data_IF_725368849360
#
_entry.id   IF_725368849360
#
_cell.length_a   1.000
_cell.length_b   1.000
_cell.length_c   1.000
_cell.angle_alpha   90.00
_cell.angle_beta   90.00
_cell.angle_gamma   90.00
#
_symmetry.space_group_name_H-M   'P 1'
#
loop_
_entity.id
_entity.type
_entity.pdbx_description
1 polymer ?
#
# COMPACT_ATOMS: atom_id res chain seq x y z
N UNK A 1 -14.80 28.31 14.82
CA UNK A 1 -14.10 28.33 13.04
C UNK A 1 -13.35 27.25 14.07
N UNK A 2 -13.78 25.81 13.53
CA UNK A 2 -12.99 24.96 13.88
C UNK A 2 -11.33 24.51 13.26
N UNK A 3 -10.08 23.86 12.99
CA UNK A 3 -9.00 24.25 12.99
C UNK A 3 -9.70 21.97 12.41
N UNK A 4 -9.29 21.87 10.97
CA UNK A 4 -9.77 20.42 10.68
C UNK A 4 -8.86 19.23 11.57
N UNK A 5 -9.35 18.64 12.33
CA UNK A 5 -8.90 17.73 13.25
C UNK A 5 -8.35 16.37 12.40
N UNK A 6 -7.45 16.58 11.74
CA UNK A 6 -6.91 15.16 10.96
C UNK A 6 -6.27 14.32 11.85
N UNK A 7 -7.10 13.30 12.23
CA UNK A 7 -6.61 11.81 13.07
C UNK A 7 -5.92 10.83 12.27
N UNK A 8 -4.53 10.91 12.58
CA UNK A 8 -3.32 10.11 12.36
C UNK A 8 -3.69 8.93 12.91
N UNK A 9 -3.82 7.46 12.91
CA UNK A 9 -3.59 6.79 13.38
C UNK A 9 -2.78 6.12 12.81
N UNK A 10 -1.46 5.37 13.29
CA UNK A 10 -0.54 4.62 13.11
C UNK A 10 -0.95 3.17 13.37
N UNK A 11 -1.60 2.41 12.26
CA UNK A 11 -1.54 0.91 12.01
C UNK A 11 -0.85 0.57 11.51
N UNK A 12 0.08 -0.28 12.12
CA UNK A 12 1.36 -1.36 11.83
C UNK A 12 2.48 0.06 11.34
N UNK A 13 2.55 0.77 11.64
CA UNK A 13 3.40 1.81 10.91
C UNK A 13 2.74 2.59 9.28
N UNK A 14 2.06 2.17 9.07
CA UNK A 14 1.07 2.89 7.97
C UNK A 14 0.32 4.24 8.40
N UNK A 15 0.58 5.15 8.36
CA UNK A 15 -0.84 6.45 8.31
C UNK A 15 -1.84 6.42 7.75
N UNK A 16 -2.71 6.45 8.32
CA UNK A 16 -4.41 6.17 8.08
C UNK A 16 -4.63 8.03 8.48
N UNK A 17 -5.12 7.92 7.22
CA UNK A 17 -5.70 9.47 7.36
C UNK A 17 -7.15 9.66 7.09
N UNK A 18 -7.83 10.69 8.06
CA UNK A 18 -9.70 10.58 8.33
C UNK A 18 -9.37 12.03 8.18
N UNK A 19 -10.32 12.43 7.31
CA UNK A 19 -10.31 13.84 6.66
C UNK A 19 -11.84 14.11 7.42
N UNK A 20 -11.89 15.31 8.19
CA UNK A 20 -12.90 15.76 8.71
C UNK A 20 -14.18 16.01 7.87
N UNK A 21 -14.27 16.32 6.76
CA UNK A 21 -15.16 16.27 5.36
C UNK A 21 -16.06 14.92 6.06
N UNK A 22 -15.54 13.55 6.23
CA UNK A 22 -16.18 12.60 6.41
C UNK A 22 -16.80 12.32 7.69
N UNK A 23 -15.68 13.21 8.60
CA UNK A 23 -16.47 12.93 10.02
C UNK A 23 -17.96 13.76 9.96
N UNK A 24 -17.97 14.79 9.04
CA UNK A 24 -19.58 15.02 8.87
C UNK A 24 -20.96 14.16 8.29
N UNK A 25 -20.52 13.42 7.81
CA UNK A 25 -21.08 12.17 7.45
C UNK A 25 -21.00 10.84 7.90
N UNK A 26 -20.28 11.11 9.03
CA UNK A 26 -19.68 9.60 9.99
C UNK A 26 -19.37 8.92 8.97
N UNK A 27 -18.70 8.90 7.69
CA UNK A 27 -17.95 7.82 6.82
C UNK A 27 -16.37 7.99 7.13
N UNK A 28 -15.37 6.78 7.27
CA UNK A 28 -14.43 6.62 6.94
C UNK A 28 -13.57 6.15 5.99
N UNK A 29 -12.76 6.99 5.41
CA UNK A 29 -11.97 6.20 4.02
C UNK A 29 -10.53 6.06 4.82
N UNK A 30 -10.01 4.40 4.50
CA UNK A 30 -8.99 3.79 4.59
C UNK A 30 -8.21 3.94 3.40
N UNK A 31 -6.89 4.65 3.38
CA UNK A 31 -5.93 4.83 2.26
C UNK A 31 -4.77 3.63 2.71
N UNK A 32 -4.39 2.61 2.09
CA UNK A 32 -3.68 1.90 2.46
C UNK A 32 -2.31 2.47 1.51
N UNK A 33 -1.27 2.59 1.89
CA UNK A 33 0.39 2.69 1.10
C UNK A 33 0.60 1.39 0.79
N UNK A 34 -0.06 0.89 -0.34
CA UNK A 34 0.55 -0.72 -0.65
C UNK A 34 1.57 -0.81 -0.97
N UNK A 35 2.52 0.06 -1.53
CA UNK A 35 4.18 0.00 -1.71
C UNK A 35 4.40 -0.42 -0.68
N UNK A 36 4.30 0.41 0.36
CA UNK A 36 5.06 0.21 2.01
C UNK A 36 4.59 -1.22 2.28
N UNK A 37 3.78 -1.26 2.32
CA UNK A 37 2.73 -2.82 2.61
C UNK A 37 3.30 -4.05 1.94
N UNK A 38 3.64 -3.85 0.56
CA UNK A 38 4.35 -5.29 -0.05
C UNK A 38 5.83 -5.43 0.27
N UNK A 39 6.15 -4.60 0.47
CA UNK A 39 7.74 -4.92 1.50
C UNK A 39 7.78 -5.38 2.67
N UNK A 40 6.94 -4.60 3.58
CA UNK A 40 6.85 -5.07 5.00
C UNK A 40 6.28 -7.04 4.81
N UNK A 41 5.21 -7.30 3.90
CA UNK A 41 4.19 -8.47 3.99
C UNK A 41 5.70 -9.31 3.28
N UNK A 42 7.06 -9.11 2.15
CA UNK A 42 8.01 -9.67 1.90
C UNK A 42 9.21 -10.26 3.16
N UNK A 43 9.49 -9.01 4.02
CA UNK A 43 10.16 -9.28 4.88
C UNK A 43 9.90 -9.85 6.13
N UNK A 44 8.19 -9.84 6.51
CA UNK A 44 7.58 -10.31 7.62
C UNK A 44 7.52 -11.87 7.31
N UNK A 45 7.54 -12.49 6.56
CA UNK A 45 8.14 -14.10 6.51
C UNK A 45 8.54 -14.59 5.88
N UNK A 46 9.83 -15.89 6.18
CA UNK A 46 10.54 -16.71 5.36
C UNK A 46 10.00 -16.82 4.00
N UNK A 47 11.12 -17.18 3.17
CA UNK A 47 11.10 -17.58 1.98
C UNK A 47 9.73 -18.69 1.92
N UNK A 48 8.79 -18.42 1.02
CA UNK A 48 7.72 -19.56 0.85
C UNK A 48 7.02 -19.77 -0.71
N UNK A 49 7.15 -20.88 -1.53
CA UNK A 49 7.02 -21.19 -2.65
C UNK A 49 5.70 -22.10 -2.74
N UNK A 50 5.35 -21.98 -3.77
CA UNK A 50 3.73 -23.02 -4.41
C UNK A 50 4.82 -24.51 -4.85
N UNK A 51 4.43 -25.35 -4.70
CA UNK A 51 5.18 -26.72 -5.37
C UNK A 51 5.73 -26.73 -6.84
N UNK A 52 5.26 -25.28 -7.51
CA UNK A 52 5.58 -25.54 -8.51
C UNK A 52 6.94 -24.65 -8.81
N UNK A 53 6.64 -23.99 -7.58
CA UNK A 53 8.47 -22.79 -6.98
C UNK A 53 7.83 -21.53 -7.45
N UNK A 54 6.86 -21.22 -7.46
CA UNK A 54 6.40 -19.74 -7.56
C UNK A 54 6.65 -18.97 -6.09
N UNK A 55 7.17 -17.92 -5.63
CA UNK A 55 7.68 -17.46 -4.45
C UNK A 55 6.19 -16.77 -4.17
N UNK A 56 6.03 -16.76 -2.83
CA UNK A 56 4.58 -16.65 -2.09
C UNK A 56 4.23 -16.40 -0.87
N UNK A 57 5.71 -15.52 -0.23
CA UNK A 57 5.45 -15.03 1.36
C UNK A 57 5.08 -12.98 0.49
N UNK A 58 5.48 -12.76 0.15
CA UNK A 58 4.86 -11.80 -0.08
C UNK A 58 3.37 -11.25 -0.22
N UNK A 59 2.98 -11.83 -1.36
CA UNK A 59 1.42 -12.30 -1.43
C UNK A 59 0.75 -12.77 0.27
N UNK A 60 0.55 -13.46 0.52
CA UNK A 60 0.85 -14.66 1.86
C UNK A 60 0.42 -13.60 2.92
N UNK A 61 1.79 -12.40 3.00
CA UNK A 61 2.09 -11.85 4.41
C UNK A 61 0.77 -10.29 4.22
N UNK A 62 0.86 -9.98 2.57
CA UNK A 62 -0.07 -8.97 2.30
C UNK A 62 -1.12 -9.07 2.49
N UNK A 63 -1.91 -9.92 1.73
CA UNK A 63 -3.45 -10.56 2.35
C UNK A 63 -3.40 -10.40 4.04
N UNK A 64 -2.93 -11.21 4.43
CA UNK A 64 -2.69 -11.30 6.08
C UNK A 64 -3.06 -9.70 6.68
N UNK A 65 -2.41 -8.98 6.52
CA UNK A 65 -1.83 -7.96 7.00
C UNK A 65 -3.10 -7.18 6.75
N UNK A 66 -3.13 -7.23 5.47
CA UNK A 66 -4.87 -6.41 4.83
C UNK A 66 -5.93 -6.88 5.82
N UNK A 67 -6.41 -8.22 5.92
CA UNK A 67 -7.53 -8.71 6.11
C UNK A 67 -7.57 -8.50 7.97
N UNK A 68 -6.19 -8.35 8.50
CA UNK A 68 -6.47 -7.52 9.87
C UNK A 68 -6.42 -6.56 9.67
N UNK A 69 -5.69 -5.51 9.13
CA UNK A 69 -6.39 -3.72 9.41
C UNK A 69 -7.88 -4.00 9.01
N UNK A 70 -8.64 -4.95 8.16
CA UNK A 70 -9.82 -4.39 7.25
C UNK A 70 -10.62 -4.94 8.75
N UNK A 71 -10.50 -6.03 9.64
CA UNK A 71 -10.95 -5.99 10.91
C UNK A 71 -11.14 -5.64 11.79
N UNK A 72 -10.09 -4.90 11.97
CA UNK A 72 -9.60 -3.86 13.60
C UNK A 72 -9.90 -2.50 13.09
N UNK A 73 -10.34 -2.14 11.90
CA UNK A 73 -10.48 -0.57 11.34
C UNK A 73 -12.12 -0.60 10.69
N UNK A 74 -12.60 0.06 11.46
CA UNK A 74 -13.94 0.22 10.96
C UNK A 74 -14.03 1.27 10.01
N UNK A 75 -14.14 0.72 8.90
CA UNK A 75 -14.03 1.84 7.52
C UNK A 75 -15.43 1.50 6.66
N UNK A 76 -15.89 2.45 5.78
CA UNK A 76 -16.83 2.49 5.20
C UNK A 76 -16.24 2.33 3.49
N UNK A 77 -15.03 3.00 3.37
CA UNK A 77 -14.46 2.95 1.99
C UNK A 77 -12.93 2.49 2.42
N UNK A 78 -12.24 1.85 1.25
CA UNK A 78 -10.80 1.53 1.35
C UNK A 78 -10.54 1.60 -0.17
N UNK A 79 -9.13 2.05 -0.14
CA UNK A 79 -8.62 1.99 -1.12
C UNK A 79 -7.13 1.50 -0.60
N UNK A 80 -6.35 0.80 -1.74
CA UNK A 80 -4.87 0.76 -1.78
C UNK A 80 -4.22 1.62 -2.69
N UNK A 81 -2.91 2.57 -2.35
CA UNK A 81 -2.53 3.25 -3.37
C UNK A 81 -0.65 2.84 -3.47
N UNK A 82 -0.29 3.19 -4.64
CA UNK A 82 0.87 1.97 -4.66
C UNK A 82 1.52 3.07 -6.15
N UNK A 83 3.33 2.94 -5.70
CA UNK A 83 4.05 3.56 -6.51
C UNK A 83 3.94 3.31 -8.21
N UNK A 84 3.68 4.12 -9.29
CA UNK A 84 3.78 4.09 -10.74
C UNK A 84 5.12 3.08 -10.69
N UNK A 85 5.44 2.80 -11.98
CA UNK A 85 6.20 1.81 -12.79
C UNK A 85 7.36 3.50 -13.31
N UNK A 86 8.52 3.49 -12.79
CA UNK A 86 9.39 4.12 -13.74
C UNK A 86 9.63 5.74 -13.01
N UNK A 87 10.00 6.55 -13.12
CA UNK A 87 10.69 7.87 -12.95
C UNK A 87 9.05 8.56 -12.60
N UNK A 88 9.67 9.69 -11.50
CA UNK A 88 8.11 9.98 -10.62
C UNK A 88 8.54 11.58 -10.78
N UNK A 89 7.97 12.47 -10.85
CA UNK A 89 8.32 13.84 -10.93
C UNK A 89 9.27 14.61 -9.84
N UNK A 90 9.40 13.57 -9.08
CA UNK A 90 10.37 13.94 -8.13
C UNK A 90 11.88 13.20 -8.11
N UNK A 91 11.82 12.27 -8.94
CA UNK A 91 13.04 11.78 -10.18
C UNK A 91 13.35 12.83 -10.92
N UNK A 92 12.69 13.48 -11.51
CA UNK A 92 12.97 14.33 -13.09
C UNK A 92 13.51 15.74 -12.01
N UNK A 93 12.91 16.45 -10.70
CA UNK A 93 13.11 17.68 -10.25
C UNK A 93 14.42 17.53 -9.51
N UNK A 94 14.89 15.98 -8.84
CA UNK A 94 16.25 15.23 -8.28
C UNK A 94 17.04 14.10 -8.94
N UNK A 95 17.35 14.22 -9.70
CA UNK A 95 17.53 12.92 -10.54
C UNK A 95 18.54 11.92 -9.71
N UNK A 96 19.09 12.48 -8.84
CA UNK A 96 19.84 11.51 -7.20
C UNK A 96 18.39 11.10 -6.47
N UNK A 97 17.54 11.63 -6.73
CA UNK A 97 16.42 10.82 -5.87
C UNK A 97 16.34 9.24 -5.86
N UNK A 98 16.70 8.91 -5.02
CA UNK A 98 16.06 7.36 -4.85
C UNK A 98 16.84 6.57 -5.80
N UNK A 99 18.21 7.35 -6.15
CA UNK A 99 18.75 6.41 -7.60
C UNK A 99 19.92 5.18 -6.87
N UNK A 100 19.85 5.42 -5.26
CA UNK A 100 21.40 4.65 -5.01
C UNK A 100 19.81 3.41 -4.19
N UNK A 101 19.13 3.13 -4.63
CA UNK A 101 18.04 2.24 -4.34
C UNK A 101 18.38 0.57 -4.68
N UNK A 102 18.98 -0.32 -4.24
CA UNK A 102 18.83 -1.34 -4.90
C UNK A 102 17.29 -1.91 -5.79
N UNK A 103 17.82 -2.78 -6.92
CA UNK A 103 16.41 -3.23 -7.68
C UNK A 103 15.64 -3.99 -7.08
N UNK A 104 14.50 -3.85 -7.28
CA UNK A 104 13.83 -4.84 -6.21
C UNK A 104 13.70 -6.22 -6.56
N UNK A 105 13.69 -7.57 -5.47
CA UNK A 105 14.57 -8.75 -5.92
C UNK A 105 13.34 -9.53 -6.76
N UNK A 106 13.62 -10.41 -7.42
CA UNK A 106 13.24 -10.56 -8.28
C UNK A 106 11.92 -11.62 -7.80
N UNK A 107 12.13 -12.59 -7.01
CA UNK A 107 11.08 -13.16 -6.35
C UNK A 107 9.99 -12.24 -5.62
N UNK A 108 10.08 -11.16 -4.96
CA UNK A 108 9.60 -10.17 -5.09
C UNK A 108 8.39 -9.24 -6.17
N UNK A 109 9.17 -9.32 -7.32
CA UNK A 109 8.67 -8.82 -8.43
C UNK A 109 7.70 -9.78 -9.36
N UNK A 110 7.90 -10.88 -9.41
CA UNK A 110 6.58 -12.04 -9.64
C UNK A 110 5.36 -11.80 -8.80
N UNK A 111 5.52 -11.86 -7.27
CA UNK A 111 4.50 -11.94 -7.02
C UNK A 111 3.82 -10.35 -7.10
N UNK A 112 4.16 -9.22 -7.38
CA UNK A 112 3.00 -8.27 -7.44
C UNK A 112 2.23 -8.33 -8.33
N UNK A 113 1.94 -8.84 -9.54
CA UNK A 113 0.93 -8.87 -10.13
C UNK A 113 -0.12 -9.86 -9.11
N UNK A 114 0.26 -10.73 -8.69
CA UNK A 114 -0.08 -11.86 -7.86
C UNK A 114 -1.42 -10.85 -6.60
N UNK A 115 -0.26 -9.78 -5.92
CA UNK A 115 -0.95 -9.35 -5.12
C UNK A 115 -1.85 -8.23 -5.67
N UNK A 116 -1.55 -7.95 -6.39
CA UNK A 116 -2.82 -6.76 -6.98
C UNK A 116 -4.27 -7.41 -7.65
N UNK A 117 -3.82 -8.62 -8.13
CA UNK A 117 -5.12 -9.55 -8.51
C UNK A 117 -5.94 -10.04 -6.70
N UNK A 118 -5.20 -10.43 -6.06
CA UNK A 118 -5.74 -10.74 -4.60
C UNK A 118 -6.17 -9.92 -3.62
N UNK A 119 -6.04 -8.43 -4.29
CA UNK A 119 -6.43 -7.26 -3.30
C UNK A 119 -7.95 -7.11 -4.19
N UNK A 120 -7.87 -7.09 -5.65
CA UNK A 120 -8.97 -6.46 -6.55
C UNK A 120 -10.11 -7.66 -6.03
N UNK A 121 -9.74 -9.29 -5.98
CA UNK A 121 -10.59 -10.28 -5.57
C UNK A 121 -11.10 -10.08 -3.94
N UNK A 122 -10.54 -9.44 -3.27
CA UNK A 122 -11.33 -8.89 -1.75
C UNK A 122 -12.03 -7.10 -1.96
N UNK A 123 -12.09 -6.78 -3.30
CA UNK A 123 -13.08 -5.67 -3.82
C UNK A 123 -12.57 -4.66 -3.45
N UNK A 124 -10.85 -4.73 -3.67
CA UNK A 124 -10.17 -2.88 -2.59
C UNK A 124 -9.99 -2.50 -4.28
N UNK A 125 -9.80 -1.62 -4.65
CA UNK A 125 -9.69 -0.39 -5.47
C UNK A 125 -8.23 -0.65 -5.24
N UNK A 126 -7.25 -0.22 -6.58
CA UNK A 126 -5.81 0.00 -6.48
C UNK A 126 -6.02 1.63 -7.17
N UNK A 127 -5.03 2.54 -6.58
CA UNK A 127 -4.85 3.65 -7.37
C UNK A 127 -3.36 3.70 -7.59
N UNK A 128 -3.28 4.17 -8.46
CA UNK A 128 -2.10 3.86 -9.06
C UNK A 128 -1.65 5.28 -9.97
N UNK A 129 -1.22 6.39 -9.71
CA UNK A 129 -1.22 7.66 -10.98
C UNK A 129 0.53 7.32 -11.43
N UNK A 130 0.63 7.34 -12.61
CA UNK A 130 2.03 7.76 -13.44
C UNK A 130 2.42 9.16 -13.15
N UNK A 131 3.96 8.85 -12.91
CA UNK A 131 4.78 9.93 -12.26
C UNK A 131 4.32 10.42 -11.08
N UNK A 132 3.53 10.02 -10.04
CA UNK A 132 3.26 10.25 -9.04
C UNK A 132 3.48 8.99 -7.83
N UNK A 133 4.27 9.64 -6.77
CA UNK A 133 4.39 8.28 -5.88
C UNK A 133 2.79 8.26 -4.92
N UNK A 134 2.61 7.23 -4.12
CA UNK A 134 1.96 6.73 -3.56
C UNK A 134 1.69 7.86 -2.34
N UNK A 135 3.07 7.92 -1.59
CA UNK A 135 3.07 9.37 -0.44
C UNK A 135 2.57 10.48 -1.00
N UNK A 136 2.79 10.82 -2.29
CA UNK A 136 1.76 12.17 -3.05
C UNK A 136 0.37 11.74 -3.46
N UNK A 137 0.26 10.85 -3.65
CA UNK A 137 -1.26 10.46 -4.15
C UNK A 137 -1.98 10.19 -2.63
N UNK A 138 -1.97 9.67 -1.65
CA UNK A 138 -2.12 10.00 -0.24
C UNK A 138 -2.71 11.43 0.62
#
# INVERSE_FOLDING_TARGET
MGHPLVLFQLIFGAPVVVREKDLILKKTLLLIDGSNFIFRAYHALPPLSTSTGTPTNAIRGFLSMLRVLMKDVPTDYVACVVDPKGKTFRSNIYPEYKANRPPMPEDLSVQIPLIFEGVQKEGIPFLQIPGIEADDTI
#
